data_IF_062986938411
#
_entry.id   IF_062986938411
#
_cell.length_a   1.000
_cell.length_b   1.000
_cell.length_c   1.000
_cell.angle_alpha   90.00
_cell.angle_beta   90.00
_cell.angle_gamma   90.00
#
_symmetry.space_group_name_H-M   'P 1'
#
loop_
_entity.id
_entity.type
_entity.pdbx_description
1 polymer ?
#
# COMPACT_ATOMS: atom_id res chain seq x y z
N UNK A 1 -9.80 -16.60 -3.54
CA UNK A 1 -9.17 -15.58 -2.78
C UNK A 1 -8.94 -14.40 -3.72
N UNK A 2 -9.40 -13.27 -3.53
CA UNK A 2 -9.73 -12.76 -4.57
C UNK A 2 -8.87 -12.25 -5.35
N UNK A 3 -8.47 -12.17 -6.30
CA UNK A 3 -7.25 -11.44 -7.20
C UNK A 3 -6.96 -9.84 -7.61
N UNK A 4 -6.24 -9.60 -6.63
CA UNK A 4 -6.04 -8.24 -6.81
C UNK A 4 -5.18 -7.95 -8.16
N UNK A 5 -5.17 -7.04 -8.39
CA UNK A 5 -4.08 -6.76 -9.55
C UNK A 5 -2.66 -6.53 -8.98
N UNK A 6 -1.51 -6.78 -10.27
CA UNK A 6 -0.16 -6.98 -9.54
C UNK A 6 0.48 -5.58 -9.15
N UNK A 7 -0.14 -4.73 -9.59
CA UNK A 7 -0.03 -3.02 -8.62
C UNK A 7 -0.10 -3.53 -7.45
N UNK A 8 -1.69 -3.66 -7.19
CA UNK A 8 -1.64 -3.64 -5.50
C UNK A 8 -1.44 -5.18 -4.65
N UNK A 9 -0.84 -5.69 -5.54
CA UNK A 9 -0.13 -6.94 -4.32
C UNK A 9 0.94 -6.29 -4.35
N UNK A 10 1.94 -5.61 -4.71
CA UNK A 10 3.16 -5.68 -4.67
C UNK A 10 2.68 -4.20 -3.95
N UNK A 11 2.26 -3.08 -3.55
CA UNK A 11 1.80 -2.29 -2.53
C UNK A 11 1.53 -3.07 -1.25
N UNK A 12 0.73 -3.69 -1.59
CA UNK A 12 0.65 -4.62 -0.09
C UNK A 12 2.03 -5.32 0.51
N UNK A 13 2.89 -5.67 -0.36
CA UNK A 13 3.66 -6.83 0.01
C UNK A 13 4.91 -5.52 0.68
N UNK A 14 5.10 -4.78 0.23
CA UNK A 14 5.83 -3.03 0.15
C UNK A 14 5.40 -2.38 1.65
N UNK A 15 4.27 -2.87 2.11
CA UNK A 15 3.39 -2.14 3.12
C UNK A 15 4.50 -2.92 4.46
N UNK A 16 3.77 -4.13 4.06
CA UNK A 16 4.20 -5.19 4.95
C UNK A 16 5.89 -5.45 5.52
N UNK A 17 6.41 -5.27 4.91
CA UNK A 17 8.06 -4.52 4.79
C UNK A 17 8.22 -3.36 5.64
N UNK A 18 7.67 -2.37 5.11
CA UNK A 18 7.71 -1.17 5.49
C UNK A 18 7.09 -1.64 7.48
N UNK A 19 6.21 -2.09 7.61
CA UNK A 19 5.71 -2.69 9.08
C UNK A 19 6.72 -3.91 10.02
N UNK A 20 7.44 -4.48 8.89
CA UNK A 20 8.37 -5.21 9.76
C UNK A 20 9.54 -4.71 10.02
N UNK A 21 9.82 -3.70 9.23
CA UNK A 21 11.26 -2.83 9.43
C UNK A 21 10.88 -1.79 10.42
N UNK A 22 9.56 -1.63 10.91
CA UNK A 22 9.21 -0.97 12.13
C UNK A 22 9.39 -1.71 13.40
N UNK A 23 9.52 -3.20 12.77
CA UNK A 23 8.68 -3.72 14.47
C UNK A 23 7.67 -3.88 14.47
N UNK A 24 6.68 -3.40 14.16
CA UNK A 24 5.14 -3.34 13.81
C UNK A 24 4.52 -4.84 13.38
N UNK A 25 3.85 -5.05 14.22
CA UNK A 25 2.83 -6.48 13.98
C UNK A 25 2.25 -6.95 12.97
N UNK A 26 1.42 -5.49 12.66
CA UNK A 26 0.75 -5.83 11.04
C UNK A 26 1.04 -4.31 10.94
N UNK A 27 0.88 -4.27 9.11
CA UNK A 27 0.69 -2.95 8.93
C UNK A 27 -0.60 -2.46 8.78
N UNK A 28 0.07 -1.15 8.76
CA UNK A 28 -1.63 -0.23 9.58
C UNK A 28 -1.61 0.06 8.27
N UNK A 29 -2.89 1.33 8.31
CA UNK A 29 -3.31 2.34 7.20
C UNK A 29 -2.39 3.27 6.24
N UNK A 30 -1.34 3.89 7.46
CA UNK A 30 -0.33 4.77 7.08
C UNK A 30 1.14 3.37 6.55
N UNK A 31 1.27 2.70 6.27
CA UNK A 31 1.98 1.33 5.88
C UNK A 31 1.65 1.34 4.38
N UNK A 32 0.15 1.10 4.30
CA UNK A 32 -0.68 1.09 2.83
C UNK A 32 -0.71 2.42 2.08
N UNK A 33 -0.84 3.42 2.83
CA UNK A 33 -1.33 5.10 2.06
C UNK A 33 0.80 4.96 1.28
N UNK A 34 1.21 4.44 2.48
CA UNK A 34 2.62 5.44 2.00
C UNK A 34 3.21 4.14 0.74
N UNK A 35 2.85 3.19 0.64
CA UNK A 35 2.90 1.83 -0.42
C UNK A 35 2.50 2.41 -1.50
N UNK A 36 1.44 2.99 -1.67
CA UNK A 36 0.01 3.51 -2.69
C UNK A 36 0.62 4.87 -3.41
N UNK A 37 1.50 5.48 -2.41
CA UNK A 37 2.09 6.98 -3.24
C UNK A 37 2.99 6.35 -4.35
N UNK A 38 4.01 5.09 -4.24
CA UNK A 38 4.59 4.64 -5.20
C UNK A 38 3.77 3.90 -6.38
N UNK A 39 2.53 3.60 -6.00
CA UNK A 39 1.72 3.07 -6.82
C UNK A 39 0.91 3.70 -8.46
N UNK A 40 0.97 3.76 -9.44
CA UNK A 40 1.06 4.59 -10.97
C UNK A 40 -0.74 4.56 -10.74
N UNK A 41 -1.25 3.42 -10.84
CA UNK A 41 -2.26 2.61 -10.69
C UNK A 41 -3.59 3.54 -9.71
N UNK A 42 -2.45 3.27 -8.24
CA UNK A 42 -3.66 4.33 -7.12
C UNK A 42 -3.31 5.80 -7.16
N UNK A 43 -2.55 6.35 -7.84
CA UNK A 43 -2.26 7.67 -7.84
C UNK A 43 -3.85 8.20 -8.10
N UNK A 44 -4.75 8.08 -9.28
CA UNK A 44 -5.88 8.50 -9.37
C UNK A 44 -6.59 8.76 -8.43
N UNK A 45 -7.32 7.38 -7.66
CA UNK A 45 -7.91 7.70 -6.67
C UNK A 45 -7.51 7.90 -5.40
N UNK A 46 -6.21 8.18 -4.84
CA UNK A 46 -5.44 9.03 -3.90
C UNK A 46 -5.71 10.54 -4.06
N UNK A 47 -5.32 11.38 -5.40
CA UNK A 47 -5.96 11.83 -5.74
C UNK A 47 -7.43 12.42 -5.71
N UNK A 48 -8.36 11.77 -6.08
CA UNK A 48 -9.44 11.77 -6.00
C UNK A 48 -10.04 11.61 -4.41
N UNK A 49 -9.53 11.25 -3.67
CA UNK A 49 -9.79 11.18 -1.72
C UNK A 49 -9.10 12.46 -1.24
N UNK A 50 -8.66 13.47 -2.08
CA UNK A 50 -7.32 14.55 -1.48
C UNK A 50 -6.07 13.81 -0.76
N UNK A 51 -5.52 12.73 -0.90
CA UNK A 51 -4.21 12.42 0.24
C UNK A 51 -3.28 12.07 -0.99
#
# INVERSE_FOLDING_TARGET
MPTFSQSLEQSLHRALAIANERHHQYATLEHLLLSLVDDSDAAAVMRACSV
#
